data_IF_859016459273
#
_entry.id   IF_859016459273
#
_cell.length_a   1.000
_cell.length_b   1.000
_cell.length_c   1.000
_cell.angle_alpha   90.00
_cell.angle_beta   90.00
_cell.angle_gamma   90.00
#
_symmetry.space_group_name_H-M   'P 1'
#
loop_
_entity.id
_entity.type
_entity.pdbx_description
1 polymer ?
#
# COMPACT_ATOMS: atom_id res chain seq x y z
N UNK A 1 1.45 24.64 -68.08
CA UNK A 1 2.74 24.73 -66.94
C UNK A 1 2.36 23.49 -65.95
N UNK A 2 2.84 21.89 -66.39
CA UNK A 2 4.12 21.92 -65.97
C UNK A 2 4.09 21.36 -64.80
N UNK A 3 4.68 20.01 -64.21
CA UNK A 3 4.49 18.53 -64.77
C UNK A 3 4.89 18.11 -63.51
N UNK A 4 4.65 16.65 -63.99
CA UNK A 4 4.46 15.49 -63.51
C UNK A 4 6.22 14.46 -63.83
N UNK A 5 6.19 13.55 -62.87
CA UNK A 5 7.13 12.67 -62.97
C UNK A 5 8.95 12.72 -62.99
N UNK A 6 10.02 11.85 -62.95
CA UNK A 6 9.57 10.18 -62.75
C UNK A 6 10.27 9.99 -61.59
N UNK A 7 9.91 8.67 -61.04
CA UNK A 7 10.66 7.25 -61.12
C UNK A 7 11.89 6.79 -61.68
N UNK A 8 13.14 6.32 -61.02
CA UNK A 8 14.02 5.73 -61.76
C UNK A 8 14.29 4.49 -60.77
N UNK A 9 13.84 3.26 -61.14
CA UNK A 9 14.93 2.06 -60.48
C UNK A 9 15.69 1.90 -60.72
N UNK A 10 16.18 1.12 -59.73
CA UNK A 10 17.74 0.38 -59.63
C UNK A 10 17.85 -0.79 -58.74
N UNK A 11 18.06 -1.75 -59.71
CA UNK A 11 17.99 -3.00 -59.09
C UNK A 11 19.60 -3.15 -58.66
N UNK A 12 20.13 -3.78 -58.16
CA UNK A 12 21.27 -4.80 -57.78
C UNK A 12 20.91 -6.01 -57.31
N UNK A 13 20.47 -7.29 -57.39
CA UNK A 13 21.05 -8.49 -56.26
C UNK A 13 22.60 -8.71 -56.34
N UNK A 14 22.91 -8.90 -55.04
CA UNK A 14 23.27 -10.10 -54.73
C UNK A 14 24.67 -10.36 -53.71
N UNK A 15 24.17 -11.06 -52.75
CA UNK A 15 24.91 -12.20 -51.95
C UNK A 15 26.12 -11.52 -50.58
N UNK A 16 24.98 -11.63 -49.67
CA UNK A 16 25.89 -12.31 -47.91
C UNK A 16 24.77 -13.44 -47.85
N UNK A 17 25.32 -14.51 -47.37
CA UNK A 17 25.07 -15.53 -46.68
C UNK A 17 25.03 -15.52 -45.11
N UNK A 18 23.76 -16.00 -44.75
CA UNK A 18 23.39 -15.64 -43.33
C UNK A 18 23.87 -17.04 -42.56
N UNK A 19 24.64 -16.67 -42.02
CA UNK A 19 25.42 -17.53 -40.35
C UNK A 19 24.37 -18.03 -39.87
N UNK A 20 24.33 -19.86 -39.67
CA UNK A 20 23.25 -20.18 -39.17
C UNK A 20 23.63 -20.05 -37.62
N UNK A 21 22.54 -19.22 -36.83
CA UNK A 21 22.55 -19.00 -35.60
C UNK A 21 21.73 -20.50 -35.13
N UNK A 22 21.85 -21.12 -34.65
CA UNK A 22 20.79 -21.99 -33.78
C UNK A 22 19.71 -21.73 -32.90
N UNK A 23 18.25 -21.36 -32.58
CA UNK A 23 17.56 -20.90 -32.13
C UNK A 23 16.92 -22.47 -31.78
N UNK A 24 17.97 -23.18 -30.91
CA UNK A 24 16.98 -24.33 -29.81
C UNK A 24 17.45 -24.01 -28.58
N UNK A 25 17.90 -23.22 -27.97
CA UNK A 25 18.20 -23.13 -26.52
C UNK A 25 16.91 -22.38 -25.96
N UNK A 26 16.09 -21.96 -26.36
CA UNK A 26 14.52 -21.30 -26.11
C UNK A 26 13.35 -22.29 -26.15
N UNK A 27 13.49 -23.30 -26.75
CA UNK A 27 12.33 -24.36 -26.28
C UNK A 27 12.50 -25.24 -25.06
N UNK A 28 13.82 -25.13 -24.56
CA UNK A 28 14.02 -26.24 -23.28
C UNK A 28 13.64 -25.80 -21.72
N UNK A 29 13.85 -23.93 -22.17
CA UNK A 29 13.34 -23.53 -20.61
C UNK A 29 11.42 -23.24 -20.94
N UNK A 30 10.66 -23.33 -22.19
CA UNK A 30 9.38 -22.91 -22.21
C UNK A 30 9.02 -24.64 -21.90
N UNK A 31 9.38 -25.52 -21.98
CA UNK A 31 9.36 -26.81 -21.74
C UNK A 31 9.23 -27.46 -20.45
N UNK A 32 10.14 -26.74 -19.37
CA UNK A 32 10.51 -26.80 -18.08
C UNK A 32 9.69 -26.01 -17.68
N UNK A 33 8.92 -25.09 -17.67
CA UNK A 33 8.33 -24.05 -17.25
C UNK A 33 6.26 -24.60 -17.16
N UNK A 34 6.24 -25.21 -17.75
CA UNK A 34 5.01 -26.11 -18.49
C UNK A 34 4.85 -27.26 -18.12
N UNK A 35 6.22 -27.87 -17.72
CA UNK A 35 6.65 -29.25 -16.71
C UNK A 35 6.19 -28.95 -15.03
N UNK A 36 6.53 -27.60 -15.05
CA UNK A 36 6.58 -27.30 -13.02
C UNK A 36 5.28 -26.37 -13.42
N UNK A 37 4.74 -26.31 -14.12
CA UNK A 37 2.77 -25.81 -14.08
C UNK A 37 2.28 -27.01 -14.00
N UNK A 38 2.44 -28.02 -14.56
CA UNK A 38 1.85 -29.55 -14.21
C UNK A 38 1.54 -30.12 -13.33
N UNK A 39 3.51 -30.19 -12.81
CA UNK A 39 3.54 -31.44 -11.78
C UNK A 39 2.80 -30.35 -10.50
N UNK A 40 1.88 -29.39 -10.46
CA UNK A 40 1.19 -28.73 -9.03
C UNK A 40 -0.43 -28.97 -9.48
N UNK A 41 -0.37 -29.69 -10.50
CA UNK A 41 -2.06 -29.78 -11.06
C UNK A 41 -2.76 -31.32 -10.94
N UNK A 42 -1.64 -32.27 -10.81
CA UNK A 42 -2.08 -33.64 -10.80
C UNK A 42 -1.61 -34.95 -9.72
N UNK A 43 -2.32 -34.07 -8.69
CA UNK A 43 -1.66 -35.26 -7.29
C UNK A 43 -2.42 -34.84 -6.27
N UNK A 44 -4.19 -35.01 -6.81
CA UNK A 44 -5.43 -35.25 -5.74
C UNK A 44 -6.19 -35.83 -6.51
N UNK A 45 -6.16 -37.27 -6.37
CA UNK A 45 -7.43 -38.19 -6.20
C UNK A 45 -6.62 -39.67 -5.81
N UNK A 46 -7.65 -40.00 -4.61
CA UNK A 46 -7.92 -41.28 -3.65
C UNK A 46 -6.87 -41.54 -3.00
N UNK A 47 -7.56 -41.59 -1.49
CA UNK A 47 -8.14 -42.71 -0.67
C UNK A 47 -8.40 -42.62 0.75
N UNK A 48 -9.47 -42.91 1.51
CA UNK A 48 -10.09 -42.83 2.81
C UNK A 48 -9.51 -43.85 3.45
N UNK A 49 -9.57 -43.10 5.27
CA UNK A 49 -10.88 -43.71 5.68
C UNK A 49 -11.46 -42.65 6.87
N UNK A 50 -12.48 -42.82 7.20
CA UNK A 50 -13.35 -42.12 8.15
C UNK A 50 -13.02 -41.98 9.19
N UNK A 51 -13.37 -41.15 10.36
CA UNK A 51 -14.08 -41.39 11.81
C UNK A 51 -14.75 -40.18 12.21
N UNK A 52 -15.90 -40.54 12.30
CA UNK A 52 -17.00 -39.13 12.89
C UNK A 52 -16.40 -38.56 14.36
N UNK A 53 -16.86 -37.60 14.11
CA UNK A 53 -18.01 -36.98 15.02
C UNK A 53 -18.13 -35.61 15.42
N UNK A 54 -19.09 -34.88 15.58
CA UNK A 54 -19.48 -33.91 15.58
C UNK A 54 -19.03 -32.69 15.82
N UNK A 55 -19.08 -31.83 14.74
CA UNK A 55 -19.40 -30.22 14.98
C UNK A 55 -20.30 -29.65 14.18
N UNK A 56 -21.42 -29.21 15.14
CA UNK A 56 -23.03 -28.18 14.97
C UNK A 56 -22.33 -27.17 13.96
N UNK A 57 -22.64 -27.05 12.63
CA UNK A 57 -22.74 -26.08 11.44
C UNK A 57 -23.86 -24.88 12.37
N UNK A 58 -23.18 -24.17 13.00
CA UNK A 58 -23.47 -22.55 12.77
C UNK A 58 -23.56 -21.79 11.90
N UNK A 59 -25.09 -21.75 11.13
CA UNK A 59 -25.31 -20.81 10.18
C UNK A 59 -25.33 -19.37 10.85
N UNK A 60 -23.50 -18.78 10.16
CA UNK A 60 -23.78 -17.12 10.64
C UNK A 60 -24.21 -16.50 9.27
N UNK A 61 -25.65 -16.07 9.70
CA UNK A 61 -26.31 -15.30 8.94
C UNK A 61 -25.37 -13.75 8.00
N UNK A 62 -25.26 -13.41 6.87
CA UNK A 62 -25.02 -12.57 6.63
C UNK A 62 -26.05 -11.05 6.79
N UNK A 63 -25.39 -10.45 7.49
CA UNK A 63 -25.61 -9.63 8.16
C UNK A 63 -25.41 -8.18 7.61
N UNK A 64 -26.20 -7.34 7.16
CA UNK A 64 -26.49 -6.59 6.18
C UNK A 64 -24.95 -5.52 6.34
N UNK A 65 -24.72 -4.78 5.17
CA UNK A 65 -23.27 -4.30 5.08
C UNK A 65 -23.42 -2.65 5.63
N UNK A 66 -24.73 -2.12 5.73
CA UNK A 66 -25.47 -0.74 5.88
C UNK A 66 -24.85 -0.03 7.21
N UNK A 67 -24.50 -0.91 8.34
CA UNK A 67 -24.44 -0.54 10.25
C UNK A 67 -23.11 -0.40 10.16
N UNK A 68 -22.03 -0.29 9.35
CA UNK A 68 -20.57 0.05 9.62
C UNK A 68 -20.26 1.50 9.45
N UNK A 69 -21.26 2.04 8.55
CA UNK A 69 -20.99 3.72 8.49
C UNK A 69 -20.99 4.76 9.35
N UNK A 70 -21.53 3.99 11.14
CA UNK A 70 -21.70 4.86 12.02
C UNK A 70 -20.06 4.77 12.73
N UNK A 71 -19.30 4.69 12.30
CA UNK A 71 -17.99 4.37 12.89
C UNK A 71 -17.38 6.06 12.86
N UNK A 72 -16.66 6.29 14.04
CA UNK A 72 -15.86 7.68 13.78
C UNK A 72 -14.90 7.61 13.38
N UNK A 73 -14.11 8.29 12.09
CA UNK A 73 -12.98 8.25 11.31
C UNK A 73 -12.28 8.61 12.46
N UNK A 74 -11.09 7.94 12.70
CA UNK A 74 -9.54 8.70 13.57
C UNK A 74 -9.06 9.95 12.78
N UNK A 75 -9.20 11.34 13.68
CA UNK A 75 -8.60 12.54 12.48
C UNK A 75 -7.86 12.87 13.76
N UNK A 76 -6.83 13.18 13.28
CA UNK A 76 -5.68 13.89 14.40
C UNK A 76 -5.48 15.73 14.10
N UNK A 77 -6.04 15.94 14.71
CA UNK A 77 -6.01 17.61 14.18
C UNK A 77 -5.37 18.74 15.41
N UNK A 78 -4.46 19.54 14.68
CA UNK A 78 -4.05 20.51 15.63
C UNK A 78 -4.24 21.68 15.12
N UNK A 79 -4.14 22.63 16.00
CA UNK A 79 -4.65 23.98 16.62
C UNK A 79 -3.59 24.74 16.89
N UNK A 80 -2.39 23.97 16.87
CA UNK A 80 -1.21 24.69 17.72
C UNK A 80 0.32 23.92 16.75
N UNK A 81 1.21 24.11 17.67
CA UNK A 81 2.62 23.76 17.26
C UNK A 81 2.87 22.81 17.84
N UNK A 82 3.92 22.01 16.45
CA UNK A 82 4.56 19.98 16.79
C UNK A 82 4.89 19.92 17.88
N UNK A 83 5.68 21.14 18.65
CA UNK A 83 6.03 21.28 20.16
C UNK A 83 4.86 20.31 20.89
N UNK A 84 3.67 20.10 20.80
CA UNK A 84 2.38 20.29 21.72
C UNK A 84 2.08 18.48 21.46
N UNK A 85 2.55 17.85 20.23
CA UNK A 85 2.62 16.76 19.94
C UNK A 85 2.64 15.77 21.24
N UNK A 86 3.98 15.76 22.33
CA UNK A 86 3.87 14.91 23.24
C UNK A 86 2.82 15.11 24.49
N UNK A 87 2.30 16.17 24.46
CA UNK A 87 0.75 16.35 25.41
C UNK A 87 0.00 16.00 25.08
N UNK A 88 -0.57 15.54 23.91
CA UNK A 88 -1.87 15.32 23.14
C UNK A 88 -1.40 13.59 23.20
N UNK A 89 -0.32 12.83 23.06
CA UNK A 89 0.11 11.61 23.38
C UNK A 89 -0.38 11.33 24.75
N UNK A 90 -0.23 12.24 25.73
CA UNK A 90 -0.21 11.67 27.16
C UNK A 90 -1.23 12.05 28.05
N UNK A 91 -2.00 12.80 27.35
CA UNK A 91 -3.87 13.16 27.29
C UNK A 91 -4.83 12.00 26.29
N UNK A 92 -4.33 10.93 25.39
CA UNK A 92 -5.39 10.34 24.65
C UNK A 92 -6.12 9.69 26.02
N UNK A 93 -7.74 9.70 25.21
CA UNK A 93 -8.48 8.64 26.23
C UNK A 93 -7.91 7.07 25.71
N UNK A 94 -7.63 6.69 24.61
CA UNK A 94 -7.97 5.99 23.60
C UNK A 94 -7.52 4.80 24.15
N UNK A 95 -6.32 4.80 24.24
CA UNK A 95 -5.28 4.41 24.90
C UNK A 95 -4.22 4.73 26.00
N UNK A 96 -5.57 4.48 27.05
CA UNK A 96 -4.50 5.23 28.69
C UNK A 96 -2.69 4.71 28.75
N UNK A 97 -1.87 5.87 28.42
CA UNK A 97 -0.57 4.99 29.04
C UNK A 97 -0.15 4.13 27.37
N UNK A 98 -0.54 4.20 26.40
CA UNK A 98 -0.37 4.32 25.34
C UNK A 98 0.58 2.15 25.69
N UNK A 99 0.23 1.59 26.51
CA UNK A 99 0.86 0.01 26.96
C UNK A 99 0.84 -0.98 25.57
N UNK A 100 0.29 -0.72 25.03
CA UNK A 100 0.29 -1.57 23.07
C UNK A 100 0.46 -1.10 22.50
N UNK A 101 1.11 0.38 22.53
CA UNK A 101 2.22 0.76 21.04
C UNK A 101 3.28 0.29 21.89
N UNK A 102 4.45 -0.08 20.81
CA UNK A 102 5.73 -0.16 20.95
C UNK A 102 6.66 0.56 19.65
N UNK A 103 7.39 1.49 20.06
CA UNK A 103 8.28 2.04 19.25
C UNK A 103 9.22 1.27 18.67
N UNK A 104 9.21 1.54 17.40
CA UNK A 104 9.96 0.49 16.32
C UNK A 104 11.36 0.48 16.99
N UNK A 105 12.02 1.00 17.20
CA UNK A 105 13.38 0.97 17.76
C UNK A 105 13.59 0.23 19.03
N UNK A 106 12.28 -0.19 19.33
CA UNK A 106 12.41 -0.99 20.73
C UNK A 106 11.86 -2.35 20.56
N UNK A 107 10.80 -2.66 19.37
CA UNK A 107 10.18 -3.70 19.07
C UNK A 107 11.47 -5.03 19.12
N UNK A 108 11.04 -6.00 19.59
CA UNK A 108 11.94 -7.17 19.82
C UNK A 108 11.01 -8.71 19.57
N UNK A 109 11.54 -9.40 18.84
CA UNK A 109 10.90 -10.94 18.91
C UNK A 109 9.92 -11.11 20.14
N UNK A 110 10.23 -11.44 21.35
CA UNK A 110 9.21 -11.21 22.51
C UNK A 110 8.38 -10.50 22.80
N UNK A 111 8.26 -9.30 21.82
CA UNK A 111 6.82 -8.69 21.78
C UNK A 111 5.92 -9.16 20.90
N UNK A 112 5.84 -10.23 20.02
CA UNK A 112 5.27 -11.28 19.72
C UNK A 112 4.33 -12.44 20.42
N UNK A 113 3.53 -12.65 19.87
CA UNK A 113 2.68 -13.37 21.04
C UNK A 113 3.51 -14.98 20.79
N UNK A 114 3.45 -15.72 21.20
CA UNK A 114 4.05 -16.83 21.42
C UNK A 114 4.31 -17.76 20.27
N UNK A 115 2.94 -18.32 19.60
CA UNK A 115 2.54 -18.71 18.36
C UNK A 115 3.58 -17.69 16.96
N UNK A 116 3.61 -16.49 16.81
CA UNK A 116 3.88 -15.84 16.16
C UNK A 116 5.39 -14.90 16.24
N UNK A 117 6.17 -15.72 17.07
CA UNK A 117 7.65 -15.33 17.36
C UNK A 117 8.52 -16.48 16.37
N UNK A 118 8.70 -15.48 15.33
CA UNK A 118 8.80 -16.28 13.92
C UNK A 118 10.32 -15.30 13.34
N UNK A 119 11.35 -15.33 13.14
CA UNK A 119 12.10 -14.62 12.33
C UNK A 119 11.92 -13.61 11.05
N UNK A 120 10.90 -14.51 10.47
CA UNK A 120 10.38 -13.78 8.85
C UNK A 120 9.31 -13.12 9.34
N UNK A 121 8.49 -12.89 10.02
CA UNK A 121 7.24 -12.50 10.42
C UNK A 121 7.52 -10.81 11.19
N UNK A 122 9.02 -11.02 12.55
CA UNK A 122 9.35 -10.17 12.58
C UNK A 122 10.10 -9.21 11.58
N UNK A 123 10.81 -9.95 11.35
CA UNK A 123 11.45 -8.85 9.83
C UNK A 123 10.38 -8.26 8.91
N UNK A 124 9.41 -8.98 8.65
CA UNK A 124 8.53 -8.33 8.47
C UNK A 124 7.61 -7.18 8.27
N UNK A 125 7.63 -7.30 9.54
CA UNK A 125 6.75 -5.67 10.62
C UNK A 125 7.96 -4.86 10.59
N UNK A 126 9.59 -5.19 10.68
CA UNK A 126 10.49 -4.23 10.67
C UNK A 126 10.48 -3.09 8.98
N UNK A 127 10.64 -4.18 8.14
CA UNK A 127 10.85 -3.71 6.70
C UNK A 127 8.98 -2.88 6.30
N UNK A 128 8.21 -3.31 7.24
CA UNK A 128 6.90 -2.43 6.92
C UNK A 128 7.28 -1.44 7.49
N UNK A 129 7.50 -0.81 9.05
CA UNK A 129 8.27 0.25 9.24
C UNK A 129 9.17 1.10 8.25
N UNK A 130 9.81 0.39 8.05
CA UNK A 130 10.50 0.93 6.30
C UNK A 130 9.87 1.64 5.67
N UNK A 131 8.61 1.26 5.51
CA UNK A 131 7.55 2.00 4.13
C UNK A 131 6.70 2.80 4.90
N UNK A 132 5.83 2.66 5.73
CA UNK A 132 5.41 3.85 6.94
C UNK A 132 6.28 5.06 6.80
N UNK A 133 4.88 5.94 6.59
CA UNK A 133 5.22 7.24 6.13
C UNK A 133 4.32 8.09 7.51
N UNK A 134 4.90 9.22 8.14
CA UNK A 134 3.95 9.82 8.66
C UNK A 134 3.40 11.37 7.88
N UNK A 135 2.20 11.51 7.74
CA UNK A 135 1.45 12.37 6.95
C UNK A 135 1.05 13.64 7.44
N UNK A 136 1.55 15.27 6.76
CA UNK A 136 1.27 15.66 8.16
C UNK A 136 0.64 16.97 6.56
N UNK A 137 -0.65 17.50 6.81
CA UNK A 137 -1.30 18.08 6.05
C UNK A 137 -1.64 19.48 6.40
N UNK A 138 -1.80 20.64 5.94
CA UNK A 138 -1.51 21.77 5.85
C UNK A 138 -2.72 22.48 5.67
N UNK A 139 -3.82 22.37 4.88
CA UNK A 139 -5.17 22.65 4.50
C UNK A 139 -6.08 21.66 4.31
N UNK A 140 -7.23 22.12 4.68
CA UNK A 140 -8.44 21.49 4.16
C UNK A 140 -9.22 21.72 2.87
N UNK A 141 -9.42 20.85 1.64
CA UNK A 141 -9.82 20.80 0.51
C UNK A 141 -11.47 22.03 0.76
N UNK A 142 -11.63 22.91 -0.11
CA UNK A 142 -13.33 23.10 -0.09
C UNK A 142 -14.10 22.31 -1.01
N UNK A 143 -13.30 21.28 -1.59
CA UNK A 143 -13.68 20.69 -2.44
C UNK A 143 -15.06 18.97 -1.68
N UNK A 144 -14.19 18.62 -0.28
CA UNK A 144 -14.37 18.15 0.42
C UNK A 144 -16.26 18.14 0.32
N UNK A 145 -16.93 16.65 0.19
CA UNK A 145 -18.05 16.53 0.31
C UNK A 145 -18.65 16.90 1.34
N UNK A 146 -19.88 17.05 1.33
CA UNK A 146 -20.53 17.21 2.82
C UNK A 146 -20.87 16.09 3.03
N UNK A 147 -21.42 14.73 2.53
CA UNK A 147 -21.85 13.46 3.25
C UNK A 147 -20.41 12.52 2.52
N UNK A 148 -20.37 11.84 3.00
CA UNK A 148 -19.47 9.99 2.30
C UNK A 148 -20.57 9.79 1.76
N UNK A 149 -20.23 8.96 0.44
CA UNK A 149 -21.13 8.58 -1.03
C UNK A 149 -22.05 7.76 0.05
N UNK A 150 -23.16 7.59 -0.59
CA UNK A 150 -24.51 6.99 -0.26
C UNK A 150 -24.84 6.61 1.53
N UNK A 151 -24.60 7.68 2.23
CA UNK A 151 -25.01 7.83 3.46
C UNK A 151 -25.20 9.47 3.58
N UNK A 152 -26.18 9.87 5.47
CA UNK A 152 -25.70 11.12 5.38
C UNK A 152 -24.76 11.25 6.45
N UNK A 153 -23.79 10.12 6.81
CA UNK A 153 -23.04 10.65 7.62
C UNK A 153 -22.20 11.92 7.05
N UNK A 154 -21.82 12.87 7.57
CA UNK A 154 -20.62 13.85 7.45
C UNK A 154 -19.36 13.54 6.73
N UNK A 155 -19.29 14.15 6.23
CA UNK A 155 -17.61 13.85 5.53
C UNK A 155 -16.50 14.68 6.69
N UNK A 156 -15.08 13.70 6.98
CA UNK A 156 -14.07 14.79 7.64
C UNK A 156 -13.99 16.08 7.18
N UNK A 157 -14.52 17.03 7.89
CA UNK A 157 -13.81 18.52 7.63
C UNK A 157 -14.37 18.92 6.54
N UNK A 158 -15.78 18.40 6.43
CA UNK A 158 -16.61 19.14 5.14
C UNK A 158 -17.22 20.31 5.14
N UNK A 159 -17.23 21.14 6.75
CA UNK A 159 -17.91 22.68 7.01
C UNK A 159 -16.22 23.32 7.41
N UNK A 160 -14.89 22.73 7.51
CA UNK A 160 -14.12 23.82 7.93
C UNK A 160 -13.07 24.33 6.75
N UNK A 161 -13.74 25.04 5.97
CA UNK A 161 -13.35 25.97 4.56
C UNK A 161 -12.37 26.88 4.91
N UNK A 162 -11.41 26.51 4.65
CA UNK A 162 -10.23 27.56 4.17
C UNK A 162 -9.66 27.69 5.33
N UNK A 163 -9.63 27.42 6.71
CA UNK A 163 -9.11 27.18 7.64
C UNK A 163 -8.20 26.65 7.35
N UNK A 164 -7.09 27.06 8.23
CA UNK A 164 -5.32 26.59 8.35
C UNK A 164 -5.71 24.72 9.78
N UNK A 165 -6.20 24.22 9.07
CA UNK A 165 -6.19 23.02 9.76
C UNK A 165 -4.84 21.86 9.74
N UNK A 166 -4.12 21.92 10.91
CA UNK A 166 -2.90 21.06 10.37
C UNK A 166 -4.12 19.64 11.09
N UNK A 167 -2.91 18.92 10.26
CA UNK A 167 -3.99 17.23 10.60
C UNK A 167 -2.57 16.49 9.69
N UNK A 168 -2.57 15.00 11.11
CA UNK A 168 -1.63 14.14 10.55
C UNK A 168 -2.45 12.94 10.39
N UNK A 169 -1.70 12.27 9.75
CA UNK A 169 -2.33 10.91 9.52
C UNK A 169 -0.59 9.58 8.95
N UNK A 170 -1.02 8.72 8.61
CA UNK A 170 0.05 7.98 8.27
C UNK A 170 -0.14 7.00 6.46
N UNK A 171 1.00 6.89 6.40
CA UNK A 171 0.65 6.16 4.54
C UNK A 171 1.89 5.14 4.52
N UNK A 172 1.55 3.92 3.62
CA UNK A 172 2.67 2.88 3.00
C UNK A 172 2.92 3.37 1.89
N UNK A 173 4.21 3.32 1.64
CA UNK A 173 5.22 3.63 0.29
C UNK A 173 4.53 2.25 -0.41
N UNK A 174 5.44 2.96 -1.97
CA UNK A 174 5.23 1.59 -2.75
C UNK A 174 6.29 2.14 -3.99
N UNK A 175 7.24 1.41 -4.20
CA UNK A 175 8.17 2.43 -5.41
C UNK A 175 8.40 1.78 -6.50
N UNK A 176 8.38 2.65 -7.55
CA UNK A 176 8.92 1.67 -8.61
C UNK A 176 9.77 2.36 -9.36
N UNK A 177 10.81 1.48 -10.07
CA UNK A 177 11.85 2.07 -10.53
C UNK A 177 11.49 2.14 -12.46
N UNK A 178 11.86 3.15 -12.49
CA UNK A 178 11.44 3.42 -14.50
C UNK A 178 12.86 3.61 -15.01
N UNK A 179 12.88 2.81 -15.84
CA UNK A 179 14.21 2.84 -16.95
C UNK A 179 13.70 3.28 -18.37
N UNK A 180 14.09 4.43 -19.29
CA UNK A 180 13.41 4.64 -20.68
C UNK A 180 12.21 4.08 -20.34
N UNK A 181 11.32 4.55 -19.79
CA UNK A 181 9.65 4.19 -19.73
C UNK A 181 9.32 3.44 -19.42
N UNK A 182 10.48 2.37 -19.00
CA UNK A 182 9.88 0.75 -18.13
C UNK A 182 9.72 0.91 -16.99
N UNK A 183 8.41 0.33 -16.32
CA UNK A 183 8.70 0.55 -14.42
C UNK A 183 8.88 -1.00 -14.35
N UNK A 184 9.05 -0.89 -13.16
CA UNK A 184 9.69 -2.37 -12.20
C UNK A 184 9.07 -2.50 -10.74
N UNK A 185 8.16 -2.71 -10.32
CA UNK A 185 7.81 -3.12 -8.51
C UNK A 185 8.99 -3.84 -8.23
N UNK A 186 9.37 -3.67 -6.95
CA UNK A 186 9.97 -4.78 -6.01
C UNK A 186 10.32 -6.29 -5.81
N UNK A 187 9.47 -6.57 -7.39
CA UNK A 187 9.61 -7.87 -7.42
C UNK A 187 10.25 -8.22 -8.51
N UNK A 188 10.99 -6.96 -9.08
CA UNK A 188 11.32 -6.63 -10.62
C UNK A 188 10.33 -7.20 -11.79
N UNK A 189 9.30 -6.96 -11.56
CA UNK A 189 7.89 -7.02 -12.81
C UNK A 189 7.56 -5.82 -13.03
N UNK A 190 7.68 -5.70 -14.61
CA UNK A 190 7.03 -5.17 -15.38
C UNK A 190 5.26 -4.71 -15.45
N UNK A 191 4.84 -5.40 -14.31
CA UNK A 191 3.19 -5.40 -14.77
C UNK A 191 2.34 -5.76 -13.75
N UNK A 192 1.60 -5.29 -13.68
CA UNK A 192 0.29 -5.20 -12.04
C UNK A 192 -0.54 -6.65 -11.83
N UNK A 193 -0.10 -7.45 -11.05
CA UNK A 193 -0.60 -9.08 -10.86
C UNK A 193 -2.01 -9.24 -10.55
N UNK A 194 -2.86 -7.92 -10.57
CA UNK A 194 -4.49 -7.58 -10.38
C UNK A 194 -4.91 -7.64 -11.81
N UNK A 195 -4.12 -6.20 -12.44
CA UNK A 195 -5.39 -5.96 -13.38
C UNK A 195 -4.41 -6.54 -15.25
N UNK A 196 -3.16 -6.85 -14.80
CA UNK A 196 -2.14 -7.42 -16.13
C UNK A 196 -1.58 -6.26 -16.98
N UNK A 197 -1.99 -5.22 -16.11
CA UNK A 197 -1.61 -3.88 -17.24
C UNK A 197 -0.16 -3.63 -17.01
N UNK A 198 0.81 -3.38 -17.86
CA UNK A 198 1.89 -2.73 -17.77
C UNK A 198 2.37 -2.04 -17.07
N UNK A 199 3.35 -1.23 -16.51
CA UNK A 199 4.17 0.17 -15.66
C UNK A 199 5.26 0.65 -17.15
N UNK A 200 3.97 1.43 -17.94
CA UNK A 200 4.69 1.48 -19.14
C UNK A 200 4.46 2.81 -19.01
N UNK A 201 5.83 3.98 -19.31
CA UNK A 201 5.13 5.43 -19.60
C UNK A 201 5.59 5.64 -21.01
N UNK A 202 4.38 7.04 -21.41
CA UNK A 202 4.81 7.02 -22.82
C UNK A 202 5.95 8.28 -23.00
N UNK A 203 6.44 9.16 -21.82
CA UNK A 203 7.62 9.45 -22.17
C UNK A 203 8.92 8.53 -21.07
N UNK A 204 10.33 8.99 -22.34
CA UNK A 204 11.37 8.09 -21.70
C UNK A 204 12.32 8.77 -20.47
N UNK A 205 12.09 9.57 -20.14
CA UNK A 205 13.10 10.67 -19.02
C UNK A 205 12.17 10.81 -18.06
N UNK A 206 12.55 11.20 -16.87
CA UNK A 206 12.10 11.47 -15.49
C UNK A 206 11.43 12.86 -15.47
N UNK A 207 10.00 12.58 -15.36
CA UNK A 207 8.99 13.89 -15.37
C UNK A 207 9.29 15.30 -14.14
N UNK A 208 10.33 15.16 -13.44
CA UNK A 208 10.04 15.89 -12.36
C UNK A 208 10.59 17.21 -13.10
N UNK A 209 10.88 18.15 -12.51
CA UNK A 209 11.11 19.88 -12.87
C UNK A 209 12.57 19.87 -13.16
N UNK A 210 13.08 19.75 -12.38
CA UNK A 210 14.66 19.47 -12.71
C UNK A 210 14.95 18.59 -13.73
N UNK A 211 14.30 17.67 -14.01
CA UNK A 211 15.16 17.17 -15.47
C UNK A 211 13.85 17.96 -16.45
N UNK A 212 12.87 18.23 -16.64
CA UNK A 212 12.07 18.70 -17.39
C UNK A 212 12.95 20.07 -17.93
N UNK A 213 13.49 21.06 -17.25
CA UNK A 213 14.61 22.31 -17.67
C UNK A 213 15.51 21.93 -17.75
N UNK A 214 16.06 20.39 -17.82
CA UNK A 214 17.27 20.18 -18.20
C UNK A 214 17.61 19.69 -19.41
N UNK A 215 18.77 20.12 -20.15
CA UNK A 215 19.52 19.93 -21.36
C UNK A 215 19.34 18.40 -21.23
N UNK A 216 19.27 17.77 -20.43
CA UNK A 216 20.16 16.08 -19.88
C UNK A 216 18.81 15.40 -18.60
N UNK A 217 18.03 15.56 -19.26
CA UNK A 217 17.28 14.73 -18.36
C UNK A 217 17.29 13.07 -18.53
N UNK A 218 17.15 12.86 -17.05
CA UNK A 218 17.43 11.33 -16.36
C UNK A 218 16.68 10.40 -17.40
N UNK A 219 16.93 9.38 -17.56
CA UNK A 219 16.71 8.37 -18.06
C UNK A 219 15.82 7.30 -16.97
N UNK A 220 16.61 7.15 -16.28
CA UNK A 220 16.09 6.46 -14.76
C UNK A 220 15.60 7.60 -14.22
N UNK A 221 14.35 7.20 -12.73
CA UNK A 221 13.56 7.54 -12.32
C UNK A 221 12.92 6.76 -11.25
N UNK A 222 12.35 7.09 -10.45
CA UNK A 222 11.74 6.23 -9.41
C UNK A 222 9.96 7.05 -9.26
N UNK A 223 8.88 6.47 -9.25
CA UNK A 223 7.61 6.81 -8.77
C UNK A 223 7.76 6.26 -7.80
N UNK A 224 7.23 7.23 -6.98
CA UNK A 224 7.04 6.82 -5.44
C UNK A 224 5.51 6.81 -5.46
N UNK A 225 4.87 6.46 -4.62
CA UNK A 225 3.27 6.05 -4.63
C UNK A 225 3.06 6.11 -2.81
N UNK A 226 2.32 6.81 -2.02
CA UNK A 226 2.18 6.48 -0.74
C UNK A 226 0.13 6.19 -0.74
N UNK A 227 0.17 4.97 -0.40
CA UNK A 227 -1.39 5.24 0.32
C UNK A 227 -1.58 5.41 1.57
N UNK A 228 -2.82 6.12 1.23
CA UNK A 228 -3.84 6.76 2.83
C UNK A 228 -5.05 6.93 2.73
N UNK A 229 -5.70 6.80 3.23
CA UNK A 229 -7.31 7.38 3.43
C UNK A 229 -7.70 8.47 2.61
N UNK A 230 -8.89 8.47 2.45
CA UNK A 230 -9.23 10.02 1.69
C UNK A 230 -10.02 11.07 2.56
N UNK A 231 -10.21 10.43 3.50
CA UNK A 231 -10.08 11.43 4.79
C UNK A 231 -9.25 12.07 5.46
N UNK A 232 -7.76 11.23 4.98
CA UNK A 232 -6.88 12.28 5.28
C UNK A 232 -5.88 13.42 4.43
N UNK A 233 -6.05 13.14 3.36
CA UNK A 233 -5.46 13.04 2.29
C UNK A 233 -6.35 13.50 0.77
N UNK A 234 -7.53 14.30 0.80
CA UNK A 234 -8.56 14.10 -0.25
C UNK A 234 -8.45 14.66 -1.90
N UNK A 235 -7.64 15.82 -1.74
CA UNK A 235 -7.54 16.01 -3.37
C UNK A 235 -5.82 16.75 -3.84
N UNK A 236 -5.48 17.21 -4.69
CA UNK A 236 -4.48 17.85 -4.99
C UNK A 236 -4.36 19.30 -4.06
N UNK A 237 -5.28 19.96 -3.77
CA UNK A 237 -5.56 21.22 -3.21
C UNK A 237 -4.51 20.60 -1.61
N UNK A 238 -4.89 19.93 -0.86
CA UNK A 238 -4.27 19.52 0.38
C UNK A 238 -3.14 18.48 -0.15
N UNK A 239 -2.97 18.03 -1.04
CA UNK A 239 -1.26 16.80 -1.64
C UNK A 239 -0.89 18.43 -1.56
N UNK A 240 -0.72 18.89 -2.56
CA UNK A 240 0.26 20.20 -2.61
C UNK A 240 0.90 21.13 -1.49
N UNK A 241 -0.19 21.00 -0.15
CA UNK A 241 0.05 21.06 1.88
C UNK A 241 0.35 20.24 2.31
N UNK A 242 0.46 18.98 1.93
CA UNK A 242 1.22 17.70 2.05
C UNK A 242 2.30 17.83 2.19
N UNK A 243 3.00 17.57 3.45
CA UNK A 243 4.40 16.97 3.64
C UNK A 243 4.54 15.47 4.41
N UNK A 244 5.48 14.81 3.72
CA UNK A 244 5.69 13.19 3.85
C UNK A 244 7.19 13.07 4.47
N UNK A 245 6.88 12.48 5.22
CA UNK A 245 8.34 12.26 6.70
C UNK A 245 8.45 10.45 6.75
N UNK A 246 9.41 10.20 6.31
CA UNK A 246 9.63 9.35 5.90
C UNK A 246 11.38 8.93 6.97
N UNK A 247 11.27 7.39 7.64
CA UNK A 247 12.14 7.17 9.33
C UNK A 247 12.23 7.97 10.09
N UNK A 248 10.49 8.85 10.69
CA UNK A 248 10.35 8.55 11.37
C UNK A 248 10.09 8.30 12.87
N UNK A 249 11.03 7.69 13.32
CA UNK A 249 11.46 6.83 14.60
C UNK A 249 12.14 7.11 15.63
N UNK A 250 12.61 8.11 15.53
CA UNK A 250 12.60 8.99 17.04
C UNK A 250 12.78 10.59 16.91
N UNK A 251 12.64 11.59 17.85
CA UNK A 251 12.05 12.70 18.01
C UNK A 251 13.42 13.70 17.27
N UNK A 252 14.53 13.02 17.71
CA UNK A 252 15.92 14.11 17.44
C UNK A 252 17.05 13.51 16.18
N UNK A 253 16.13 12.77 15.40
CA UNK A 253 16.61 11.60 14.57
C UNK A 253 16.48 12.68 13.40
N UNK A 254 16.95 13.69 13.10
CA UNK A 254 16.33 15.32 11.95
C UNK A 254 17.26 14.82 10.81
N UNK A 255 18.49 14.22 11.38
CA UNK A 255 19.73 13.61 10.47
C UNK A 255 19.13 12.15 8.44
N UNK A 256 17.97 11.86 9.68
CA UNK A 256 18.17 10.44 8.95
C UNK A 256 16.28 10.30 8.15
N UNK A 257 15.58 11.80 8.58
CA UNK A 257 14.68 12.16 8.23
C UNK A 257 14.63 12.61 6.38
N UNK A 258 13.45 11.83 5.74
CA UNK A 258 13.45 12.06 4.53
C UNK A 258 12.10 12.76 3.92
N UNK A 259 11.91 14.01 3.74
CA UNK A 259 11.34 15.21 3.47
C UNK A 259 10.41 14.62 1.63
N UNK A 260 9.90 14.27 1.09
CA UNK A 260 9.13 14.21 -0.43
C UNK A 260 8.48 15.22 -0.44
N UNK A 261 8.86 16.06 -1.47
CA UNK A 261 8.32 17.38 -2.07
C UNK A 261 7.54 16.47 -3.18
N UNK A 262 6.63 18.12 -3.48
CA UNK A 262 5.76 17.81 -4.36
C UNK A 262 4.66 16.89 -5.17
N UNK A 263 4.16 16.44 -3.99
CA UNK A 263 2.95 15.40 -3.33
C UNK A 263 1.97 16.00 -4.78
N UNK A 264 1.42 14.58 -5.48
CA UNK A 264 -0.18 14.87 -6.10
C UNK A 264 -0.84 13.51 -5.56
N UNK A 265 -1.89 14.43 -5.95
CA UNK A 265 -3.30 13.14 -6.08
C UNK A 265 -3.46 12.07 -7.42
N UNK A 266 -2.72 10.54 -6.88
CA UNK A 266 -3.20 10.25 -8.39
C UNK A 266 -4.10 9.78 -8.73
N UNK A 267 -4.87 9.30 -7.30
CA UNK A 267 -6.30 8.50 -7.26
C UNK A 267 -7.01 8.66 -5.98
N UNK A 268 -8.57 9.24 -5.58
CA UNK A 268 -8.85 9.18 -4.65
C UNK A 268 -10.25 8.83 -5.07
N UNK A 269 -10.48 8.06 -3.76
CA UNK A 269 -12.01 7.12 -4.09
C UNK A 269 -12.33 7.24 -2.31
N UNK A 270 -13.12 8.21 -2.44
CA UNK A 270 -14.44 8.36 -1.01
C UNK A 270 -14.58 7.66 -0.50
N UNK A 271 -15.51 6.38 -1.23
CA UNK A 271 -16.49 5.70 -1.20
C UNK A 271 -15.85 4.44 -0.36
N UNK A 272 -14.69 4.10 -0.46
CA UNK A 272 -13.50 3.13 -0.21
C UNK A 272 -12.60 3.50 0.51
N UNK A 273 -12.72 5.25 1.13
CA UNK A 273 -11.75 5.64 2.09
C UNK A 273 -10.34 5.49 1.62
N UNK A 274 -10.14 5.79 0.26
CA UNK A 274 -9.18 5.49 -0.13
C UNK A 274 -8.00 6.47 -0.59
N UNK A 275 -7.02 7.06 -0.56
CA UNK A 275 -6.57 8.27 -1.30
C UNK A 275 -4.73 7.25 -1.71
N UNK A 276 -4.47 7.65 -2.96
CA UNK A 276 -3.32 7.86 -3.57
C UNK A 276 -2.73 8.18 -3.69
N UNK A 277 -1.57 9.32 -3.39
CA UNK A 277 -0.58 10.48 -3.72
C UNK A 277 1.01 9.78 -4.67
N UNK A 278 1.34 10.68 -5.11
CA UNK A 278 2.28 10.26 -6.07
C UNK A 278 3.23 11.34 -5.50
N UNK A 279 4.36 10.86 -5.80
CA UNK A 279 5.69 11.64 -5.70
C UNK A 279 6.56 11.00 -7.07
N UNK A 280 7.99 12.12 -7.55
CA UNK A 280 8.79 11.54 -8.17
C UNK A 280 10.04 11.88 -7.94
N UNK A 281 10.96 10.98 -7.75
CA UNK A 281 12.43 11.49 -7.70
C UNK A 281 13.81 10.80 -9.26
N UNK A 282 14.50 11.90 -9.48
CA UNK A 282 15.28 11.22 -9.76
C UNK A 282 17.11 11.14 -9.36
N UNK A 283 16.89 11.35 -7.80
CA UNK A 283 18.17 11.40 -6.71
C UNK A 283 18.43 9.54 -6.87
N UNK A 284 19.30 9.31 -7.73
CA UNK A 284 19.84 7.70 -7.38
C UNK A 284 19.65 6.94 -6.39
N UNK A 285 20.32 7.94 -5.43
CA UNK A 285 20.62 7.23 -3.95
C UNK A 285 19.36 7.19 -3.24
N UNK A 286 18.51 7.95 -3.49
CA UNK A 286 17.29 7.74 -2.89
C UNK A 286 16.18 6.54 -3.44
N UNK A 287 16.31 7.15 -4.38
CA UNK A 287 15.50 5.65 -5.80
C UNK A 287 15.54 4.79 -5.16
N UNK A 288 17.12 4.33 -5.03
CA UNK A 288 17.53 3.10 -5.03
C UNK A 288 17.40 2.38 -3.59
N UNK A 289 17.79 3.58 -2.68
CA UNK A 289 17.54 2.72 -1.02
C UNK A 289 16.01 2.34 -0.76
N UNK A 290 15.13 3.21 -1.34
CA UNK A 290 13.71 2.99 -1.49
C UNK A 290 13.24 1.88 -2.28
N UNK A 291 13.70 2.10 -3.44
CA UNK A 291 13.41 0.43 -3.75
C UNK A 291 14.02 -0.45 -3.17
N UNK A 292 15.33 -0.60 -2.68
CA UNK A 292 15.90 -1.84 -1.80
C UNK A 292 14.81 -2.10 -1.27
N UNK A 293 14.71 -1.29 -0.78
CA UNK A 293 13.41 -1.62 1.25
C UNK A 293 12.00 -1.97 0.29
N UNK A 294 11.37 -2.13 -0.60
CA UNK A 294 10.31 -2.56 -1.20
C UNK A 294 10.97 -4.04 -1.69
N UNK A 295 11.80 -3.99 -2.02
CA UNK A 295 12.20 -5.47 -2.74
C UNK A 295 12.21 -6.77 -1.55
N UNK A 296 13.12 -5.92 -0.50
CA UNK A 296 13.12 -6.56 1.10
C UNK A 296 11.83 -7.25 1.91
N UNK A 297 10.99 -5.78 1.65
CA UNK A 297 9.64 -6.04 1.79
C UNK A 297 8.55 -7.35 1.15
N UNK A 298 9.31 -7.32 -0.26
CA UNK A 298 7.93 -8.28 -0.96
C UNK A 298 9.25 -9.30 -0.81
N UNK A 299 10.18 -10.04 -0.51
CA UNK A 299 10.67 -10.98 -0.43
C UNK A 299 10.42 -11.90 0.88
N UNK A 300 10.02 -10.44 2.24
CA UNK A 300 9.37 -11.63 3.30
C UNK A 300 8.41 -11.54 2.94
N UNK A 301 7.33 -10.50 2.39
CA UNK A 301 6.01 -10.63 2.73
C UNK A 301 5.78 -12.20 1.95
N UNK A 302 6.31 -12.47 0.42
CA UNK A 302 6.14 -14.00 0.01
C UNK A 302 6.45 -14.74 1.15
N UNK A 303 7.46 -14.99 1.94
CA UNK A 303 7.74 -16.09 2.82
C UNK A 303 6.80 -16.11 4.07
N UNK A 304 6.22 -15.05 4.70
CA UNK A 304 5.62 -14.58 5.40
C UNK A 304 4.04 -15.27 5.31
N UNK A 305 3.50 -14.68 3.53
CA UNK A 305 2.33 -15.48 3.03
C UNK A 305 1.83 -16.47 2.79
N UNK A 306 2.94 -17.01 2.62
CA UNK A 306 2.72 -18.71 2.56
C UNK A 306 2.83 -19.47 3.65
N UNK A 307 3.45 -18.94 4.55
CA UNK A 307 3.86 -19.75 6.05
C UNK A 307 1.89 -19.52 6.56
N UNK A 308 1.71 -19.11 6.44
CA UNK A 308 0.47 -18.38 7.32
C UNK A 308 -1.06 -18.76 6.34
N UNK A 309 -0.93 -18.66 5.18
CA UNK A 309 -2.25 -18.87 4.14
C UNK A 309 -3.31 -19.41 4.66
N UNK A 310 -3.71 -20.07 5.93
CA UNK A 310 -4.79 -20.71 6.24
C UNK A 310 -5.04 -20.74 7.75
N UNK A 311 -4.55 -19.93 8.65
CA UNK A 311 -4.80 -19.88 9.90
C UNK A 311 -4.73 -18.81 11.08
N UNK A 312 -4.53 -17.26 10.29
CA UNK A 312 -3.89 -16.52 11.24
C UNK A 312 -5.06 -15.31 11.27
N UNK A 313 -5.57 -15.09 12.40
CA UNK A 313 -6.21 -14.11 12.82
C UNK A 313 -5.11 -12.90 13.49
N UNK A 314 -4.09 -13.01 13.28
CA UNK A 314 -2.90 -11.91 13.62
C UNK A 314 -2.77 -10.64 13.09
N UNK A 315 -2.87 -9.72 13.41
CA UNK A 315 -3.36 -8.14 12.94
C UNK A 315 -1.98 -7.08 13.49
N UNK A 316 -0.79 -7.13 12.72
CA UNK A 316 -0.31 -5.67 13.13
C UNK A 316 -0.17 -4.25 12.30
N UNK A 317 -0.01 -3.68 13.05
CA UNK A 317 0.05 -2.04 12.55
C UNK A 317 1.41 -1.36 12.53
N UNK A 318 1.57 -0.85 11.80
CA UNK A 318 2.99 0.50 11.70
C UNK A 318 2.37 2.10 11.44
N UNK A 319 2.09 2.71 12.63
CA UNK A 319 1.82 3.68 12.27
C UNK A 319 2.50 4.86 13.13
N UNK A 320 1.63 6.00 12.79
CA UNK A 320 2.57 7.07 13.74
C UNK A 320 1.04 7.84 14.50
N UNK A 321 0.61 7.44 15.56
CA UNK A 321 0.02 7.99 16.34
C UNK A 321 -0.27 9.27 17.11
N UNK A 322 -0.91 10.12 17.14
CA UNK A 322 -0.88 11.24 17.34
C UNK A 322 -0.02 11.60 15.82
N UNK A 323 0.57 11.55 15.25
CA UNK A 323 1.37 11.98 14.11
C UNK A 323 2.89 11.85 15.20
N UNK A 324 3.47 11.14 16.19
CA UNK A 324 4.17 10.76 16.98
C UNK A 324 5.25 10.06 16.25
N UNK A 325 6.49 9.53 16.60
CA UNK A 325 7.49 8.80 16.11
C UNK A 325 6.89 7.43 16.13
N UNK A 326 7.31 6.40 14.28
CA UNK A 326 6.63 5.12 14.63
C UNK A 326 6.49 4.03 15.82
N UNK A 327 5.18 3.49 15.81
CA UNK A 327 4.75 2.38 16.30
C UNK A 327 4.31 1.40 15.75
N UNK A 328 4.50 0.38 16.48
CA UNK A 328 3.84 -1.47 16.16
C UNK A 328 3.25 -1.42 17.27
N UNK A 329 2.05 -1.99 16.75
CA UNK A 329 0.74 -2.46 17.68
C UNK A 329 0.63 -3.73 16.86
N UNK A 330 0.07 -5.05 17.81
CA UNK A 330 -0.66 -6.41 17.53
C UNK A 330 -2.02 -6.26 18.20
N UNK A 331 -2.63 -7.15 17.26
CA UNK A 331 -3.75 -7.72 18.19
C UNK A 331 -4.01 -8.58 17.04
N UNK A 332 -5.69 -8.67 16.53
CA UNK A 332 -6.44 -9.74 16.01
C UNK A 332 -6.76 -8.93 14.96
N UNK A 333 -7.69 -9.69 13.76
CA UNK A 333 -8.87 -8.90 13.30
C UNK A 333 -10.12 -10.09 13.40
N UNK A 334 -11.16 -9.40 13.71
CA UNK A 334 -12.54 -9.99 13.93
C UNK A 334 -13.58 -10.12 13.51
N UNK A 335 -13.69 -9.32 12.50
CA UNK A 335 -14.58 -9.62 11.85
C UNK A 335 -14.13 -9.37 9.86
N UNK A 336 -14.62 -9.82 9.22
CA UNK A 336 -14.55 -9.73 7.70
C UNK A 336 -15.75 -9.00 7.01
N UNK A 337 -16.25 -8.08 6.65
CA UNK A 337 -17.48 -7.75 5.83
C UNK A 337 -17.54 -7.78 4.84
N UNK A 338 -17.89 -8.43 3.52
CA UNK A 338 -18.33 -7.97 2.15
C UNK A 338 -18.91 -7.04 1.66
N UNK A 339 -17.85 -6.11 1.25
CA UNK A 339 -18.75 -4.99 0.48
C UNK A 339 -19.06 -4.74 -0.95
N UNK A 340 -18.66 -5.92 -1.65
CA UNK A 340 -18.91 -6.25 -2.77
C UNK A 340 -17.72 -6.49 -3.93
N UNK A 341 -18.35 -7.19 -4.76
CA UNK A 341 -17.23 -7.89 -5.65
C UNK A 341 -16.09 -6.98 -6.78
N UNK A 342 -14.80 -7.52 -6.76
CA UNK A 342 -14.10 -7.24 -7.57
C UNK A 342 -13.57 -7.61 -8.55
N UNK A 343 -13.56 -9.39 -8.70
CA UNK A 343 -13.40 -10.06 -9.97
C UNK A 343 -13.89 -11.41 -9.42
N UNK A 344 -13.56 -12.20 -10.26
CA UNK A 344 -14.37 -13.94 -10.27
C UNK A 344 -13.21 -14.45 -8.73
N UNK A 345 -11.89 -14.12 -8.82
CA UNK A 345 -11.16 -14.44 -7.73
C UNK A 345 -10.96 -13.57 -6.40
N UNK A 346 -11.59 -12.20 -6.11
CA UNK A 346 -11.29 -11.53 -5.23
C UNK A 346 -12.76 -10.91 -5.22
N UNK A 347 -13.05 -10.68 -3.71
CA UNK A 347 -14.38 -9.48 -2.52
C UNK A 347 -13.61 -8.54 -2.38
N UNK A 348 -14.43 -7.50 -2.80
CA UNK A 348 -14.24 -6.13 -1.54
C UNK A 348 -14.77 -6.04 -0.51
N UNK A 349 -13.75 -6.05 0.82
CA UNK A 349 -14.01 -5.86 1.96
C UNK A 349 -13.65 -4.96 3.08
N UNK A 350 -14.32 -5.30 4.32
CA UNK A 350 -14.05 -4.17 5.56
C UNK A 350 -14.03 -4.81 6.20
N UNK A 351 -12.47 -4.86 7.11
CA UNK A 351 -12.28 -5.50 8.26
C UNK A 351 -12.67 -4.76 9.74
N UNK A 352 -12.54 -5.29 10.73
CA UNK A 352 -12.74 -5.05 12.18
C UNK A 352 -11.85 -5.85 12.73
N UNK A 353 -11.21 -5.00 13.45
CA UNK A 353 -9.83 -5.75 14.64
C UNK A 353 -9.62 -4.88 16.09
N UNK A 354 -8.95 -5.78 16.39
CA UNK A 354 -8.40 -5.22 17.92
C UNK A 354 -7.63 -4.48 18.74
N UNK A 355 -6.36 -4.50 17.17
CA UNK A 355 -4.76 -3.38 16.92
C UNK A 355 -5.30 -2.22 17.40
N UNK A 356 -4.23 -1.99 18.82
CA UNK A 356 -4.43 -0.21 18.59
C UNK A 356 -4.14 0.53 18.02
N UNK A 357 -5.03 1.66 17.77
CA UNK A 357 -5.10 2.52 16.92
C UNK A 357 -5.33 4.19 17.78
N UNK A 358 -4.92 4.86 17.81
CA UNK A 358 -5.13 6.16 17.99
C UNK A 358 -5.38 7.25 16.32
N UNK A 359 -5.86 8.35 16.62
CA UNK A 359 -5.94 9.57 15.66
C UNK A 359 -4.80 9.34 15.52
N UNK A 360 -4.68 9.80 14.06
CA UNK A 360 -2.94 9.86 13.52
C UNK A 360 -2.41 8.49 12.81
N UNK A 361 -2.96 7.44 13.19
CA UNK A 361 -2.79 6.09 12.34
C UNK A 361 -3.76 6.20 11.31
N UNK A 362 -4.42 6.51 11.07
CA UNK A 362 -5.30 6.90 10.09
C UNK A 362 -4.70 6.67 8.81
N UNK A 363 -4.97 5.88 7.29
CA UNK A 363 -4.14 5.34 6.36
C UNK A 363 -3.13 4.50 6.75
N UNK A 364 -2.85 4.50 7.73
CA UNK A 364 -1.66 2.71 7.96
C UNK A 364 -2.10 1.50 7.63
N UNK A 365 -1.44 1.21 6.94
CA UNK A 365 -1.83 -0.34 6.33
C UNK A 365 -2.04 -1.34 7.65
N UNK A 366 -3.19 -2.07 7.22
CA UNK A 366 -3.68 -3.01 8.03
C UNK A 366 -3.29 -4.27 7.77
N UNK A 367 -2.36 -5.10 8.48
CA UNK A 367 -1.30 -6.17 7.96
C UNK A 367 -2.29 -7.78 8.46
N UNK A 368 -3.09 -8.28 7.84
CA UNK A 368 -3.84 -9.38 8.26
C UNK A 368 -2.76 -10.45 7.85
N UNK A 369 -2.19 -11.39 8.53
CA UNK A 369 -1.26 -12.21 8.07
C UNK A 369 -2.17 -13.19 7.55
N UNK A 370 -1.85 -13.89 6.16
CA UNK A 370 -2.78 -14.56 5.47
C UNK A 370 -3.82 -14.65 5.11
N UNK A 371 -4.75 -13.36 4.85
CA UNK A 371 -5.97 -13.07 4.86
C UNK A 371 -6.23 -12.26 3.34
N UNK A 372 -5.70 -11.40 3.28
CA UNK A 372 -6.12 -10.06 2.45
C UNK A 372 -4.90 -8.79 2.06
N UNK A 373 -5.35 -7.91 1.22
CA UNK A 373 -3.93 -6.56 1.04
C UNK A 373 -5.10 -5.64 0.99
N UNK A 374 -4.26 -4.38 1.40
CA UNK A 374 -4.83 -2.99 0.84
C UNK A 374 -6.45 -2.71 1.67
N UNK A 375 -5.75 -2.60 3.00
CA UNK A 375 -6.89 -2.57 4.31
C UNK A 375 -5.69 -1.07 4.75
N UNK A 376 -7.02 -0.18 5.07
CA UNK A 376 -5.87 0.92 5.28
C UNK A 376 -6.82 0.87 6.71
N UNK A 377 -6.16 1.67 8.27
CA UNK A 377 -6.96 2.03 9.29
C UNK A 377 -7.92 2.88 8.94
N UNK A 378 -9.46 3.27 9.08
CA UNK A 378 -10.22 4.32 8.53
C UNK A 378 -10.89 4.78 10.05
N UNK A 379 -10.97 4.24 10.77
CA UNK A 379 -11.80 4.81 12.45
C UNK A 379 -11.84 3.66 13.60
N UNK A 380 -12.56 3.98 14.34
CA UNK A 380 -13.06 3.42 15.60
C UNK A 380 -14.66 2.93 15.39
N UNK A 381 -15.16 1.83 15.79
CA UNK A 381 -16.75 1.06 15.89
C UNK A 381 -17.28 0.56 17.41
N UNK A 382 -16.77 1.89 18.33
CA UNK A 382 -16.77 0.88 19.84
C UNK A 382 -15.45 0.75 20.62
N UNK A 383 -15.52 -0.84 20.82
CA UNK A 383 -14.44 -0.99 21.41
C UNK A 383 -13.56 -2.01 20.18
N UNK A 384 -13.80 -1.69 18.94
CA UNK A 384 -12.93 -2.08 17.80
C UNK A 384 -12.62 -1.40 16.66
N UNK A 385 -11.56 -1.53 16.14
CA UNK A 385 -11.06 -0.78 15.01
C UNK A 385 -11.98 -1.09 13.62
N UNK A 386 -11.66 -0.30 12.65
CA UNK A 386 -12.19 -0.90 11.05
C UNK A 386 -11.41 -0.25 10.04
N UNK A 387 -11.43 -0.93 8.65
CA UNK A 387 -10.39 -0.70 8.08
C UNK A 387 -11.00 0.25 6.67
N UNK A 388 -10.57 0.97 5.79
CA UNK A 388 -11.26 1.31 4.86
C UNK A 388 -11.51 0.06 3.69
N UNK A 389 -12.14 -0.01 2.59
CA UNK A 389 -12.48 -0.96 1.79
C UNK A 389 -10.87 -2.14 1.34
N UNK A 390 -10.35 -2.81 1.82
CA UNK A 390 -9.58 -3.39 1.15
C UNK A 390 -9.96 -5.06 -0.27
N UNK A 391 -8.74 -5.96 -0.16
CA UNK A 391 -8.84 -7.13 -1.12
C UNK A 391 -8.86 -8.46 -0.43
N UNK A 392 -10.24 -9.41 -0.65
CA UNK A 392 -10.06 -10.59 0.08
C UNK A 392 -10.23 -11.25 -0.73
N UNK A 393 -9.22 -12.48 -0.80
CA UNK A 393 -9.85 -14.03 -2.65
C UNK A 393 -10.43 -14.96 -1.86
N UNK A 394 -11.28 -14.53 -2.59
CA UNK A 394 -12.41 -15.92 -2.58
C UNK A 394 -11.83 -17.34 -2.31
N UNK A 395 -12.42 -17.75 -1.08
CA UNK A 395 -12.11 -19.48 -1.28
C UNK A 395 -12.94 -20.00 -2.18
N UNK A 396 -11.64 -20.47 -2.98
CA UNK A 396 -12.41 -21.65 -4.17
C UNK A 396 -12.17 -22.65 -3.77
#
# INVERSE_FOLDING_TARGET
MYSKKPLFMATMDNNIRPADVSIDANRSLLLELLFSIHLCLVKMSDVWPSSSNDEQQTSESFQNCTDLTKGQHETEVFEGEESEIPKRYNSCPKNPGHKHFIPITQFKMTDLPRGYRDIELFEFIKATADRTVRIKVQKVSPNRPKFWPNSKDEYPFCNAQDDACMRMGTGEIKVYKFIDGCGYNGRGRNYNFLSGDRYEREYKTCPCEKCKQSDRPKNTWWEIFIHTAAHVVFDDSEASHTTLLLFYDEHDSSSCQVNLGNVSVESVNVEKDKSKLKCVTCDEKLGNRLYELMRHFCELWKKVKDKYKKKSKFTFIVSHPHGCTKQVSVGEWVGNHKFGDYSGTYDLTKLTYTTSTCPGSSGAAVHCIGFGTGHFHSGTLGKVNYSGVGHYMKKV
#
